data_IF_168503822830
#
_entry.id   IF_168503822830
#
_cell.length_a   1.000
_cell.length_b   1.000
_cell.length_c   1.000
_cell.angle_alpha   90.00
_cell.angle_beta   90.00
_cell.angle_gamma   90.00
#
_symmetry.space_group_name_H-M   'P 1'
#
loop_
_entity.id
_entity.type
_entity.pdbx_description
1 polymer ?
#
# COMPACT_ATOMS: atom_id res chain seq x y z
N UNK A 1 8.85 45.16 -29.73
CA UNK A 1 8.65 43.64 -29.24
C UNK A 1 7.95 43.60 -28.16
N UNK A 2 6.53 43.96 -27.83
CA UNK A 2 5.96 43.47 -26.65
C UNK A 2 5.75 42.43 -26.18
N UNK A 3 6.85 42.36 -24.56
CA UNK A 3 6.83 40.77 -24.27
C UNK A 3 5.74 40.62 -23.17
N UNK A 4 5.02 39.66 -23.88
CA UNK A 4 4.00 39.28 -22.55
C UNK A 4 4.22 38.91 -21.61
N UNK A 5 3.75 39.40 -20.45
CA UNK A 5 3.95 39.28 -18.95
C UNK A 5 3.62 37.98 -18.85
N UNK A 6 4.67 37.25 -18.02
CA UNK A 6 4.64 35.96 -17.68
C UNK A 6 4.02 35.71 -16.66
N UNK A 7 2.60 35.53 -16.48
CA UNK A 7 1.72 34.95 -15.55
C UNK A 7 2.11 34.36 -14.40
N UNK A 8 2.94 34.34 -13.34
CA UNK A 8 3.25 33.34 -12.77
C UNK A 8 2.30 33.46 -12.04
N UNK A 9 1.31 32.44 -11.63
CA UNK A 9 0.00 32.35 -11.23
C UNK A 9 0.55 32.07 -9.42
N UNK A 10 1.02 32.58 -8.84
CA UNK A 10 1.39 32.24 -7.19
C UNK A 10 0.35 31.37 -6.44
N UNK A 11 1.12 30.16 -7.37
CA UNK A 11 -0.14 28.66 -6.83
C UNK A 11 -0.33 29.02 -5.19
N UNK A 12 -1.64 29.13 -4.67
CA UNK A 12 -1.87 29.36 -3.21
C UNK A 12 -1.00 27.54 -2.43
N UNK A 13 -1.11 28.23 -1.02
CA UNK A 13 -0.23 27.26 -0.29
C UNK A 13 -0.78 26.19 0.02
N UNK A 14 -2.39 26.26 -0.19
CA UNK A 14 -3.22 25.08 -0.19
C UNK A 14 -2.82 23.82 -1.55
N UNK A 15 -2.46 24.57 -2.98
CA UNK A 15 -2.77 24.07 -3.87
C UNK A 15 -1.18 23.16 -4.01
N UNK A 16 0.32 23.79 -3.02
CA UNK A 16 1.35 23.33 -2.84
C UNK A 16 1.50 22.24 -2.09
N UNK A 17 0.63 22.25 -0.43
CA UNK A 17 0.44 21.30 0.16
C UNK A 17 -0.15 19.90 -0.50
N UNK A 18 -1.41 20.07 -1.35
CA UNK A 18 -1.85 19.34 -1.91
C UNK A 18 -1.14 18.69 -3.33
N UNK A 19 -0.32 18.94 -3.65
CA UNK A 19 1.10 18.52 -4.87
C UNK A 19 1.89 17.80 -3.96
N UNK A 20 2.34 18.40 -2.98
CA UNK A 20 3.73 17.56 -1.94
C UNK A 20 2.85 16.31 -1.76
N UNK A 21 1.77 16.49 -1.09
CA UNK A 21 0.88 15.06 -0.40
C UNK A 21 0.80 14.38 -1.42
N UNK A 22 0.44 14.31 -3.04
CA UNK A 22 0.20 13.61 -4.24
C UNK A 22 1.81 12.72 -4.23
N UNK A 23 3.18 13.70 -4.38
CA UNK A 23 4.23 13.22 -4.42
C UNK A 23 4.08 11.98 -3.89
N UNK A 24 4.09 12.15 -2.30
CA UNK A 24 4.51 10.62 -1.94
C UNK A 24 3.60 9.57 -2.43
N UNK A 25 2.23 9.87 -2.23
CA UNK A 25 1.19 8.72 -2.64
C UNK A 25 1.62 8.34 -4.13
N UNK A 26 2.13 9.07 -4.92
CA UNK A 26 2.45 8.54 -6.12
C UNK A 26 3.95 7.67 -6.39
N UNK A 27 4.61 8.30 -5.64
CA UNK A 27 5.85 7.39 -5.65
C UNK A 27 5.22 5.95 -4.10
N UNK A 28 5.05 5.95 -3.68
CA UNK A 28 4.23 4.79 -2.81
C UNK A 28 3.12 3.90 -3.81
N UNK A 29 2.40 4.57 -4.78
CA UNK A 29 1.88 3.61 -5.52
C UNK A 29 2.60 2.66 -6.43
N UNK A 30 3.93 3.61 -6.78
CA UNK A 30 4.69 2.96 -7.78
C UNK A 30 6.00 1.69 -7.03
N UNK A 31 6.20 2.04 -6.36
CA UNK A 31 6.44 0.80 -5.52
C UNK A 31 5.75 -0.53 -5.07
N UNK A 32 4.09 -0.02 -4.77
CA UNK A 32 3.19 -1.52 -4.70
C UNK A 32 2.21 -1.68 -5.52
N UNK A 33 2.69 -0.73 -6.68
CA UNK A 33 1.97 -1.48 -8.17
C UNK A 33 1.30 -2.32 -8.32
N UNK A 34 2.00 -3.47 -8.19
CA UNK A 34 1.75 -4.92 -8.44
C UNK A 34 0.98 -5.63 -7.55
N UNK A 35 1.31 -4.91 -6.24
CA UNK A 35 0.22 -5.65 -4.82
C UNK A 35 -0.82 -5.13 -4.88
N UNK A 36 -1.45 -3.86 -5.74
CA UNK A 36 -2.22 -3.09 -5.94
C UNK A 36 -3.26 -2.70 -7.14
N UNK A 37 -2.99 -3.78 -7.54
CA UNK A 37 -3.34 -4.39 -9.16
C UNK A 37 -4.33 -5.41 -8.38
N UNK A 38 -6.12 -5.31 -8.72
CA UNK A 38 -7.10 -6.27 -8.03
C UNK A 38 -7.60 -5.99 -7.05
N UNK A 39 -6.69 -5.48 -5.72
CA UNK A 39 -7.14 -5.10 -4.78
C UNK A 39 -8.88 -4.22 -4.35
N UNK A 40 -8.85 -3.64 -5.62
CA UNK A 40 -10.19 -2.77 -5.43
C UNK A 40 -11.34 -3.50 -6.02
N UNK A 41 -12.19 -4.24 -5.33
CA UNK A 41 -13.23 -4.81 -6.18
C UNK A 41 -14.54 -4.07 -6.24
N UNK A 42 -14.58 -3.32 -5.98
CA UNK A 42 -16.35 -2.35 -5.99
C UNK A 42 -15.26 -1.34 -7.26
N UNK A 43 -14.33 -1.22 -7.68
CA UNK A 43 -14.16 -0.50 -8.55
C UNK A 43 -15.21 -0.24 -10.23
N UNK A 44 -15.13 0.57 -10.07
CA UNK A 44 -15.66 1.23 -11.65
C UNK A 44 -14.96 0.56 -12.83
N UNK A 45 -15.48 -0.13 -14.04
CA UNK A 45 -14.46 -0.70 -14.81
C UNK A 45 -13.78 0.37 -15.51
N UNK A 46 -13.98 1.91 -15.81
CA UNK A 46 -13.21 2.95 -16.47
C UNK A 46 -11.93 3.56 -14.88
N UNK A 47 -12.18 3.00 -14.11
CA UNK A 47 -11.32 3.41 -12.76
C UNK A 47 -10.06 2.77 -12.98
N UNK A 48 -8.72 3.17 -12.70
CA UNK A 48 -7.77 1.93 -12.52
C UNK A 48 -7.46 1.68 -11.13
N UNK A 49 -6.82 0.91 -10.68
CA UNK A 49 -6.02 0.90 -9.47
C UNK A 49 -5.57 1.93 -8.80
N UNK A 50 -4.64 2.42 -9.81
CA UNK A 50 -4.14 3.79 -9.36
C UNK A 50 -5.03 5.13 -8.81
N UNK A 51 -6.20 4.82 -9.74
CA UNK A 51 -7.00 6.41 -9.51
C UNK A 51 -7.67 6.15 -8.17
N UNK A 52 -8.08 4.67 -7.76
CA UNK A 52 -8.90 4.41 -6.47
C UNK A 52 -7.73 4.80 -5.80
N UNK A 53 -6.62 4.46 -5.29
CA UNK A 53 -5.19 4.43 -3.81
C UNK A 53 -5.08 5.99 -4.49
N UNK A 54 -5.00 6.83 -5.01
CA UNK A 54 -5.17 8.21 -5.25
C UNK A 54 -6.39 9.22 -4.56
N UNK A 55 -7.22 8.27 -4.72
CA UNK A 55 -8.84 8.98 -4.43
C UNK A 55 -9.04 9.06 -2.59
N UNK A 56 -8.82 7.42 -2.38
CA UNK A 56 -8.84 7.06 -1.17
C UNK A 56 -7.47 7.72 -0.01
N UNK A 57 -6.44 8.26 -0.70
CA UNK A 57 -5.71 8.74 0.37
C UNK A 57 -5.33 9.72 0.16
N UNK A 58 -5.66 10.30 -0.58
CA UNK A 58 -5.60 12.40 -1.26
C UNK A 58 -6.71 12.74 -0.60
N UNK A 59 -8.06 12.18 -0.56
CA UNK A 59 -9.27 12.93 -0.03
C UNK A 59 -9.31 13.43 1.43
N UNK A 60 -9.99 14.35 2.06
CA UNK A 60 -10.35 14.79 3.01
C UNK A 60 -10.54 13.84 3.80
N UNK A 61 -10.87 12.94 3.75
CA UNK A 61 -11.04 11.58 4.39
C UNK A 61 -10.49 11.13 5.08
N UNK A 62 -8.81 11.00 4.72
CA UNK A 62 -7.59 10.43 4.43
C UNK A 62 -7.31 10.86 5.90
N UNK A 63 -7.13 10.32 6.76
CA UNK A 63 -6.27 10.27 7.94
C UNK A 63 -5.06 10.50 8.14
N UNK A 64 -4.41 10.37 6.87
CA UNK A 64 -3.27 10.30 6.59
C UNK A 64 -2.34 11.58 6.18
N UNK A 65 -1.41 12.47 6.55
CA UNK A 65 -1.19 13.31 5.83
C UNK A 65 0.54 13.85 6.05
N UNK A 66 0.73 13.25 5.02
CA UNK A 66 2.22 13.07 4.29
C UNK A 66 2.47 14.00 3.78
N UNK A 67 4.16 15.20 4.12
CA UNK A 67 4.01 15.99 3.26
C UNK A 67 5.47 15.76 3.06
N UNK A 68 6.11 15.83 1.98
CA UNK A 68 7.48 15.80 1.28
C UNK A 68 7.74 17.67 0.98
N UNK A 69 9.36 17.80 1.38
CA UNK A 69 9.65 19.05 1.35
C UNK A 69 10.68 18.87 -0.49
N UNK A 70 10.75 20.28 -0.72
CA UNK A 70 11.54 19.88 -2.39
C UNK A 70 12.63 18.87 -2.50
N UNK A 71 13.96 18.41 -1.40
CA UNK A 71 14.32 18.37 -1.63
C UNK A 71 14.11 16.32 -1.71
N UNK A 72 13.17 16.17 -0.85
CA UNK A 72 12.54 14.51 -0.75
C UNK A 72 11.75 14.76 -2.00
N UNK A 73 11.14 15.12 -2.22
CA UNK A 73 10.57 14.80 -3.49
C UNK A 73 11.03 14.61 -4.91
N UNK A 74 12.37 15.42 -4.75
CA UNK A 74 13.20 15.71 -6.21
C UNK A 74 14.49 14.65 -6.09
N UNK A 75 14.20 13.47 -4.59
CA UNK A 75 14.90 12.06 -4.58
C UNK A 75 14.10 11.41 -4.64
N UNK A 76 12.69 11.46 -5.12
CA UNK A 76 11.67 10.48 -5.09
C UNK A 76 11.50 9.70 -4.00
N UNK A 77 11.62 10.83 -2.61
CA UNK A 77 11.39 10.15 -1.25
C UNK A 77 9.87 9.22 -1.06
N UNK A 78 10.00 8.52 -0.21
CA UNK A 78 8.64 7.75 -0.01
C UNK A 78 8.56 7.34 1.31
N UNK A 79 7.55 8.18 1.90
CA UNK A 79 7.41 7.81 3.69
C UNK A 79 6.25 6.54 3.57
N UNK A 80 6.57 5.51 4.59
CA UNK A 80 5.59 4.34 4.52
C UNK A 80 4.66 4.97 5.72
N UNK A 81 3.41 4.92 5.70
CA UNK A 81 2.16 5.04 6.13
C UNK A 81 1.10 4.13 6.40
N UNK A 82 -0.34 4.54 6.91
CA UNK A 82 -1.22 3.40 7.17
C UNK A 82 -2.05 4.12 5.92
N UNK A 83 -1.23 3.45 4.75
CA UNK A 83 -2.29 4.13 3.67
C UNK A 83 -3.19 2.89 3.22
N UNK A 84 -4.52 3.37 2.25
CA UNK A 84 -5.36 1.95 2.33
C UNK A 84 -5.29 1.84 0.60
N UNK A 85 -4.78 0.35 0.89
CA UNK A 85 -3.83 -0.29 -0.22
C UNK A 85 -4.71 -1.45 -1.03
N UNK A 86 -6.21 -1.94 -0.10
CA UNK A 86 -7.31 -3.01 -0.72
C UNK A 86 -8.33 -2.32 -0.11
N UNK A 87 -9.69 -2.08 -0.21
CA UNK A 87 -11.02 -2.61 -0.15
C UNK A 87 -11.51 -3.90 -0.05
N UNK A 88 -12.39 -3.99 0.55
CA UNK A 88 -12.87 -5.65 0.47
C UNK A 88 -13.42 -6.03 1.90
N UNK A 89 -14.52 -7.26 2.39
CA UNK A 89 -14.69 -7.63 3.48
C UNK A 89 -14.37 -8.62 3.75
N UNK A 90 -12.93 -9.51 3.70
CA UNK A 90 -12.59 -10.14 4.55
C UNK A 90 -12.20 -10.01 6.19
N UNK A 91 -12.23 -10.87 6.31
CA UNK A 91 -11.73 -10.31 8.35
C UNK A 91 -10.40 -10.14 8.05
N UNK A 92 -9.90 -9.03 8.93
CA UNK A 92 -9.08 -8.77 9.06
C UNK A 92 -7.76 -10.26 9.84
N UNK A 93 -6.84 -9.66 8.82
CA UNK A 93 -5.59 -10.48 9.72
C UNK A 93 -4.58 -10.18 10.43
N UNK A 94 -5.29 -10.40 11.52
CA UNK A 94 -4.26 -9.63 12.86
C UNK A 94 -2.70 -9.88 12.72
N UNK A 95 -1.67 -9.07 13.13
CA UNK A 95 -0.10 -9.56 12.95
C UNK A 95 0.29 -8.73 13.83
N UNK A 96 1.16 -9.54 15.03
CA UNK A 96 2.04 -9.24 16.12
C UNK A 96 3.37 -9.35 16.06
N UNK A 97 4.09 -8.49 16.08
CA UNK A 97 5.42 -9.17 16.16
C UNK A 97 5.79 -9.54 17.92
N UNK A 98 6.56 -10.59 17.59
CA UNK A 98 6.99 -11.15 18.36
C UNK A 98 8.90 -11.62 18.96
N UNK A 99 9.35 -10.47 18.86
CA UNK A 99 10.76 -10.55 18.86
C UNK A 99 11.40 -10.59 17.38
N UNK A 100 12.09 -11.71 16.29
CA UNK A 100 12.28 -12.27 15.22
C UNK A 100 10.79 -12.71 14.24
N UNK A 101 10.15 -13.04 14.84
CA UNK A 101 8.51 -13.81 14.38
C UNK A 101 7.61 -12.85 13.89
N UNK A 102 7.01 -13.16 13.25
CA UNK A 102 5.48 -12.06 12.81
C UNK A 102 4.27 -13.90 13.09
N UNK A 103 3.80 -13.01 14.01
CA UNK A 103 2.31 -13.99 14.52
C UNK A 103 1.27 -13.56 14.00
N UNK A 104 0.50 -14.00 12.78
CA UNK A 104 -0.84 -13.97 12.60
C UNK A 104 -1.95 -14.39 12.95
N UNK A 105 -2.90 -14.06 13.09
CA UNK A 105 -4.03 -14.94 13.23
C UNK A 105 -4.86 -16.03 12.41
N UNK A 106 -4.08 -16.34 11.28
CA UNK A 106 -3.64 -16.97 10.63
C UNK A 106 -4.01 -18.70 11.21
N UNK A 107 -4.09 -19.02 11.07
CA UNK A 107 -4.26 -20.58 11.82
C UNK A 107 -3.52 -21.46 11.06
N UNK A 108 -2.93 -22.40 11.37
CA UNK A 108 -2.67 -24.06 10.90
C UNK A 108 -2.45 -25.16 11.77
N UNK A 109 -2.94 -26.21 11.60
CA UNK A 109 -2.84 -27.72 12.00
C UNK A 109 -1.74 -27.17 13.28
N UNK A 110 -1.77 -27.64 14.39
CA UNK A 110 -0.87 -27.78 15.27
C UNK A 110 0.55 -28.35 15.28
N UNK A 111 0.21 -29.44 14.66
CA UNK A 111 1.41 -30.51 14.20
C UNK A 111 1.85 -30.12 12.42
N UNK A 112 1.49 -29.27 11.95
CA UNK A 112 2.62 -28.84 11.01
C UNK A 112 3.42 -28.14 10.94
N UNK A 113 4.52 -28.57 10.08
CA UNK A 113 5.90 -27.91 9.85
C UNK A 113 6.13 -28.20 8.67
N UNK A 114 6.71 -26.54 8.42
CA UNK A 114 7.42 -26.64 6.74
C UNK A 114 8.63 -27.56 7.01
N UNK A 115 8.95 -28.33 6.20
CA UNK A 115 10.17 -28.97 6.39
C UNK A 115 10.80 -28.50 4.81
N UNK A 116 12.01 -29.24 4.18
CA UNK A 116 12.45 -29.08 3.08
C UNK A 116 11.87 -29.59 1.94
N UNK A 117 10.91 -30.70 2.38
CA UNK A 117 10.17 -30.95 1.26
C UNK A 117 8.95 -30.69 1.22
N UNK A 118 8.24 -29.74 2.08
CA UNK A 118 6.73 -29.28 2.26
C UNK A 118 6.74 -28.39 0.88
N UNK A 119 5.59 -28.78 0.18
CA UNK A 119 5.34 -28.08 -1.10
C UNK A 119 4.56 -26.73 -0.86
N UNK A 120 4.27 -26.02 -2.23
CA UNK A 120 3.61 -25.24 -1.29
C UNK A 120 1.97 -25.58 -1.63
N UNK A 121 1.65 -26.28 -2.18
CA UNK A 121 -0.04 -27.01 -2.04
C UNK A 121 0.18 -27.47 -0.50
N UNK A 122 0.71 -28.38 -0.02
CA UNK A 122 0.21 -28.55 0.96
C UNK A 122 0.04 -27.19 2.26
N UNK A 123 0.76 -27.09 2.10
CA UNK A 123 1.27 -25.34 2.98
C UNK A 123 -0.20 -24.50 2.62
N UNK A 124 -0.99 -24.40 1.49
CA UNK A 124 -1.51 -23.79 0.81
C UNK A 124 -3.47 -24.25 1.48
N UNK A 125 -3.07 -26.12 1.38
CA UNK A 125 -4.24 -26.87 2.06
C UNK A 125 -4.29 -26.66 3.40
N UNK A 126 -3.46 -26.77 4.02
CA UNK A 126 -3.08 -26.65 5.43
C UNK A 126 -3.82 -25.66 5.91
N UNK A 127 -3.41 -24.26 5.02
CA UNK A 127 -4.18 -22.95 5.28
C UNK A 127 -5.80 -22.68 5.27
N UNK A 128 -6.17 -23.37 3.98
CA UNK A 128 -7.45 -23.55 3.90
C UNK A 128 -8.44 -24.28 4.95
N UNK A 129 -8.03 -25.70 5.37
CA UNK A 129 -8.57 -26.31 5.72
C UNK A 129 -8.56 -25.80 7.80
N UNK A 130 -7.67 -24.85 7.73
CA UNK A 130 -7.90 -24.20 9.41
C UNK A 130 -8.38 -23.01 9.14
N UNK A 131 -8.80 -22.26 8.05
CA UNK A 131 -9.18 -20.94 7.98
C UNK A 131 -10.23 -20.91 7.06
N UNK A 132 -11.36 -21.35 7.41
CA UNK A 132 -13.02 -21.24 7.42
C UNK A 132 -13.16 -20.12 6.08
N UNK A 133 -12.66 -19.14 6.57
CA UNK A 133 -12.97 -17.64 6.03
C UNK A 133 -12.35 -17.50 4.60
N UNK A 134 -11.12 -18.73 4.40
CA UNK A 134 -10.86 -18.42 2.99
C UNK A 134 -11.06 -19.33 1.96
N UNK A 135 -10.76 -18.91 1.10
CA UNK A 135 -11.52 -19.87 -0.19
C UNK A 135 -9.93 -20.15 -1.44
N UNK A 136 -10.25 -20.99 -2.33
CA UNK A 136 -9.20 -21.66 -2.83
C UNK A 136 -9.42 -20.57 -4.01
N UNK A 137 -7.97 -19.79 -4.85
CA UNK A 137 -8.46 -18.33 -5.68
C UNK A 137 -8.01 -17.49 -4.72
N UNK A 138 -8.26 -17.24 -3.24
CA UNK A 138 -7.63 -16.08 -2.25
C UNK A 138 -5.98 -15.76 -2.65
N UNK A 139 -5.59 -15.01 -2.43
CA UNK A 139 -4.15 -14.14 -2.50
C UNK A 139 -3.53 -13.93 -0.85
N UNK A 140 -2.90 -14.13 -0.38
CA UNK A 140 -2.00 -13.86 0.56
C UNK A 140 -0.60 -13.26 0.27
N UNK A 141 -0.58 -11.38 0.12
CA UNK A 141 0.56 -11.37 0.40
C UNK A 141 1.01 -10.78 1.73
N UNK A 142 2.44 -10.76 1.84
CA UNK A 142 2.88 -10.26 3.18
C UNK A 142 4.26 -9.35 2.28
N UNK A 143 3.65 -7.85 2.96
CA UNK A 143 4.63 -6.83 2.98
C UNK A 143 5.53 -6.77 4.06
N UNK A 144 6.86 -6.78 3.81
CA UNK A 144 8.08 -5.95 4.67
C UNK A 144 8.79 -4.58 3.90
N UNK A 145 7.85 -3.62 4.90
CA UNK A 145 8.22 -2.12 4.25
C UNK A 145 9.49 -2.35 5.03
N UNK A 146 10.70 -1.49 4.34
CA UNK A 146 11.86 -0.84 5.24
C UNK A 146 11.90 0.44 4.93
N UNK A 147 11.83 1.70 5.98
CA UNK A 147 12.29 2.80 5.82
C UNK A 147 13.81 3.35 5.47
N UNK A 148 14.35 3.61 4.94
CA UNK A 148 15.47 4.66 5.42
C UNK A 148 15.75 5.97 5.00
N UNK A 149 16.58 6.80 5.64
CA UNK A 149 16.41 7.64 5.45
C UNK A 149 17.98 7.71 3.86
N UNK A 150 17.58 8.78 2.92
CA UNK A 150 18.43 9.02 1.76
C UNK A 150 19.78 8.97 2.37
N UNK A 151 20.61 8.40 1.50
CA UNK A 151 22.28 8.65 1.91
C UNK A 151 22.46 10.33 1.46
N UNK A 152 23.48 10.76 1.95
CA UNK A 152 23.89 12.02 1.83
C UNK A 152 24.32 12.72 0.67
#
# INVERSE_FOLDING_TARGET
MTTKPTLCNPRTQNQQAQRTKLTNLVTTYQMLSSFIRGTYPSKAENLSSYNMFIKRNLGRESKVKVYLNKDEASRQACIIAPYNISEGRLTSIETVAQGNVLRTSLLMPRSFQITGDTTTEEVAMALLRANPQMREGDQISILHLIQHLPEQ
#
